data_IF_218992394249
#
_entry.id   IF_218992394249
#
_cell.length_a   1.000
_cell.length_b   1.000
_cell.length_c   1.000
_cell.angle_alpha   90.00
_cell.angle_beta   90.00
_cell.angle_gamma   90.00
#
_symmetry.space_group_name_H-M   'P 1'
#
loop_
_entity.id
_entity.type
_entity.pdbx_description
1 polymer ?
#
# COMPACT_ATOMS: atom_id res chain seq x y z
N UNK A 1 15.33 13.10 22.01
CA UNK A 1 13.92 12.63 22.28
C UNK A 1 13.84 11.93 21.38
N UNK A 2 13.59 11.04 23.05
CA UNK A 2 13.49 9.26 23.11
C UNK A 2 12.27 8.81 21.91
N UNK A 3 11.97 8.45 20.92
CA UNK A 3 10.92 7.82 19.92
C UNK A 3 9.94 7.31 20.82
N UNK A 4 10.72 6.31 22.18
CA UNK A 4 10.06 5.11 22.49
C UNK A 4 10.41 4.88 24.02
N UNK A 5 10.28 6.16 25.26
CA UNK A 5 10.59 6.45 26.50
C UNK A 5 9.22 5.41 27.32
N UNK A 6 7.78 5.59 26.60
CA UNK A 6 6.22 5.17 27.36
C UNK A 6 5.85 3.89 27.12
N UNK A 7 6.32 3.17 26.22
CA UNK A 7 5.69 1.98 26.40
C UNK A 7 6.19 0.62 26.52
N UNK A 8 4.95 -0.28 26.62
CA UNK A 8 4.98 -1.27 27.50
C UNK A 8 5.34 -2.67 26.29
N UNK A 9 6.75 -3.44 27.25
CA UNK A 9 6.61 -4.55 26.29
C UNK A 9 5.89 -5.66 26.60
N UNK A 10 5.34 -6.09 25.70
CA UNK A 10 4.59 -7.10 25.07
C UNK A 10 5.67 -8.89 25.14
N UNK A 11 5.41 -9.59 25.75
CA UNK A 11 6.35 -10.97 25.77
C UNK A 11 6.10 -11.38 24.79
N UNK A 12 6.80 -11.55 23.31
CA UNK A 12 7.34 -12.79 22.68
C UNK A 12 6.73 -11.41 21.21
N UNK A 13 7.25 -10.26 21.60
CA UNK A 13 7.00 -9.76 20.20
C UNK A 13 8.40 -8.21 19.54
N UNK A 14 8.94 -7.78 18.85
CA UNK A 14 10.15 -6.91 19.04
C UNK A 14 9.01 -5.65 19.65
N UNK A 15 9.31 -4.37 20.06
CA UNK A 15 8.32 -3.24 21.02
C UNK A 15 7.47 -2.64 19.41
N UNK A 16 6.55 -2.68 20.29
CA UNK A 16 5.31 -1.53 19.83
C UNK A 16 6.38 -0.91 18.73
N UNK A 17 6.91 -0.10 19.23
CA UNK A 17 7.93 0.76 18.88
C UNK A 17 8.77 0.58 17.48
N UNK A 18 9.86 -0.30 17.37
CA UNK A 18 10.31 -1.17 16.43
C UNK A 18 9.69 -1.71 15.24
N UNK A 19 8.30 -2.30 15.28
CA UNK A 19 7.42 -2.85 14.33
C UNK A 19 6.92 -1.49 13.61
N UNK A 20 6.33 -0.24 14.62
CA UNK A 20 6.21 0.79 14.02
C UNK A 20 7.49 1.91 13.15
N UNK A 21 8.42 1.61 13.24
CA UNK A 21 9.48 2.60 13.09
C UNK A 21 10.34 1.58 11.86
N UNK A 22 10.32 0.69 11.73
CA UNK A 22 11.43 -0.39 11.22
C UNK A 22 10.27 -1.10 9.99
N UNK A 23 9.35 -1.74 10.55
CA UNK A 23 8.68 -2.77 9.91
C UNK A 23 7.53 -2.07 8.80
N UNK A 24 6.88 -1.15 9.67
CA UNK A 24 5.80 -0.64 8.63
C UNK A 24 6.26 0.32 7.20
N UNK A 25 7.51 0.99 7.63
CA UNK A 25 7.69 1.49 6.38
C UNK A 25 8.61 0.70 5.40
N UNK A 26 9.33 0.01 6.09
CA UNK A 26 9.75 -0.77 4.62
C UNK A 26 9.03 -1.00 3.51
N UNK A 27 7.75 -2.06 3.31
CA UNK A 27 7.04 -1.28 1.94
C UNK A 27 7.30 -0.12 1.07
N UNK A 28 7.25 1.08 1.39
CA UNK A 28 7.42 2.44 1.18
C UNK A 28 8.53 2.51 0.75
N UNK A 29 9.79 2.11 1.60
CA UNK A 29 10.86 2.42 1.16
C UNK A 29 11.51 1.73 -0.45
N UNK A 30 10.79 0.56 -0.07
CA UNK A 30 11.09 -0.53 -1.34
C UNK A 30 10.32 0.24 -2.35
N UNK A 31 9.35 0.63 -2.32
CA UNK A 31 8.49 1.26 -3.62
C UNK A 31 9.58 2.36 -3.97
N UNK A 32 9.68 3.45 -2.84
CA UNK A 32 10.40 4.88 -3.45
C UNK A 32 11.67 4.44 -4.73
N UNK A 33 12.29 3.49 -4.15
CA UNK A 33 13.81 2.95 -4.79
C UNK A 33 13.11 1.98 -5.92
N UNK A 34 12.42 1.05 -5.98
CA UNK A 34 11.64 0.73 -7.33
C UNK A 34 11.20 1.34 -8.43
N UNK A 35 10.33 2.87 -7.76
CA UNK A 35 9.88 3.40 -8.53
C UNK A 35 10.91 4.40 -9.41
N UNK A 36 11.83 4.57 -8.34
CA UNK A 36 13.32 5.80 -9.16
C UNK A 36 13.40 4.71 -10.32
N UNK A 37 14.05 3.78 -9.82
CA UNK A 37 14.79 2.63 -10.88
C UNK A 37 14.07 2.47 -11.92
N UNK A 38 12.43 2.66 -11.62
CA UNK A 38 11.30 2.06 -13.03
C UNK A 38 11.74 3.48 -13.35
N UNK A 39 11.99 4.88 -13.24
CA UNK A 39 11.87 6.07 -13.95
C UNK A 39 12.93 6.41 -14.69
N UNK A 40 14.22 5.94 -14.15
CA UNK A 40 15.55 6.37 -14.77
C UNK A 40 15.58 4.99 -16.19
N UNK A 41 14.97 3.90 -15.70
CA UNK A 41 14.80 2.97 -16.91
C UNK A 41 13.80 3.28 -17.84
N UNK A 42 12.71 4.00 -17.68
CA UNK A 42 11.47 4.57 -18.34
C UNK A 42 11.84 5.39 -19.25
N UNK A 43 12.55 6.14 -18.67
CA UNK A 43 13.52 8.09 -19.68
C UNK A 43 13.96 7.10 -20.45
N UNK A 44 14.68 5.89 -20.56
CA UNK A 44 15.29 5.26 -22.29
C UNK A 44 14.49 4.60 -23.11
N UNK A 45 13.46 4.06 -22.34
CA UNK A 45 12.73 2.79 -23.11
C UNK A 45 11.55 3.37 -23.39
N UNK A 46 10.71 4.59 -23.24
CA UNK A 46 9.17 5.56 -23.72
C UNK A 46 9.05 4.64 -25.14
N UNK A 47 9.75 4.56 -25.82
CA UNK A 47 9.48 4.55 -27.39
C UNK A 47 8.72 3.30 -27.91
N UNK A 48 8.81 2.12 -26.82
CA UNK A 48 8.34 0.81 -27.21
C UNK A 48 7.21 0.00 -26.22
N UNK A 49 6.69 0.77 -25.31
CA UNK A 49 6.58 0.22 -24.24
C UNK A 49 4.60 -0.16 -24.52
N UNK A 50 4.69 -1.15 -24.58
CA UNK A 50 2.64 -1.93 -24.95
C UNK A 50 2.05 -1.52 -23.93
N UNK A 51 1.48 -0.20 -24.25
CA UNK A 51 0.27 0.24 -23.27
C UNK A 51 -1.26 -0.41 -23.17
N UNK A 52 -1.69 -1.10 -22.28
CA UNK A 52 -2.59 -1.65 -22.45
C UNK A 52 -3.66 -1.24 -22.10
N UNK A 53 -4.76 -1.29 -23.40
CA UNK A 53 -6.50 -0.56 -23.01
C UNK A 53 -6.78 -0.96 -21.69
N UNK A 54 -6.56 -0.47 -20.63
CA UNK A 54 -7.23 -0.71 -19.54
C UNK A 54 -8.59 0.39 -19.45
N UNK A 55 -9.97 -0.28 -18.69
CA UNK A 55 -11.26 0.34 -18.74
C UNK A 55 -10.95 1.69 -18.08
N UNK A 56 -11.54 2.72 -18.83
CA UNK A 56 -11.35 4.11 -17.71
C UNK A 56 -12.12 3.93 -16.78
N UNK A 57 -13.43 3.33 -16.52
CA UNK A 57 -14.11 3.58 -15.04
C UNK A 57 -13.59 2.90 -14.22
N UNK A 58 -12.80 1.69 -14.53
CA UNK A 58 -11.96 1.00 -13.44
C UNK A 58 -10.96 1.50 -12.83
N UNK A 59 -10.02 2.67 -13.91
CA UNK A 59 -8.56 3.47 -13.32
C UNK A 59 -9.43 4.25 -12.44
N UNK A 60 -10.72 5.55 -12.90
CA UNK A 60 -11.32 5.95 -12.08
C UNK A 60 -11.94 5.85 -10.33
N UNK A 61 -12.25 4.15 -10.66
CA UNK A 61 -12.69 4.02 -9.11
C UNK A 61 -11.76 3.76 -8.22
N UNK A 62 -10.57 3.07 -8.92
CA UNK A 62 -9.05 2.46 -8.23
C UNK A 62 -8.42 4.36 -8.26
N UNK A 63 -8.34 5.05 -9.19
CA UNK A 63 -7.83 6.28 -8.49
C UNK A 63 -8.51 6.87 -6.87
N UNK A 64 -9.91 7.20 -7.54
CA UNK A 64 -10.71 7.35 -6.08
C UNK A 64 -10.52 6.16 -4.69
N UNK A 65 -10.28 5.34 -4.57
CA UNK A 65 -10.30 4.37 -3.71
C UNK A 65 -8.48 4.79 -3.22
N UNK A 66 -7.60 5.18 -3.95
CA UNK A 66 -6.23 5.71 -3.16
C UNK A 66 -6.44 6.88 -3.07
N UNK A 67 -7.07 7.90 -3.28
CA UNK A 67 -7.54 9.17 -2.57
C UNK A 67 -8.26 9.13 -1.42
N UNK A 68 -8.83 7.69 -1.29
CA UNK A 68 -9.65 7.64 -0.27
C UNK A 68 -8.62 7.11 1.17
N UNK A 69 -7.74 6.13 0.60
CA UNK A 69 -6.96 5.68 1.50
C UNK A 69 -5.83 6.80 1.69
N UNK A 70 -5.77 7.79 1.17
CA UNK A 70 -4.37 8.77 1.14
C UNK A 70 -5.19 9.51 2.40
N UNK A 71 -6.34 9.73 2.43
CA UNK A 71 -7.27 10.70 3.32
C UNK A 71 -7.28 9.73 4.68
N UNK A 72 -7.64 8.44 4.83
CA UNK A 72 -7.35 7.58 5.94
C UNK A 72 -6.13 7.51 6.74
N UNK A 73 -4.83 7.64 5.73
CA UNK A 73 -3.90 7.95 6.36
C UNK A 73 -3.09 9.26 7.07
N UNK A 74 -3.68 10.52 6.54
CA UNK A 74 -4.12 11.38 6.96
C UNK A 74 -4.76 11.70 7.91
N UNK A 75 -5.68 11.21 8.56
CA UNK A 75 -6.57 11.25 9.52
C UNK A 75 -6.33 9.97 10.89
N UNK A 76 -5.05 9.11 10.58
CA UNK A 76 -4.41 8.16 11.51
C UNK A 76 -3.59 9.57 12.03
N UNK A 77 -2.69 10.39 11.10
CA UNK A 77 -1.73 10.68 11.79
C UNK A 77 -2.39 12.02 12.15
N UNK A 78 -3.36 12.89 11.88
CA UNK A 78 -4.10 13.77 12.91
C UNK A 78 -4.19 12.68 14.13
N UNK A 79 -4.69 11.45 14.72
CA UNK A 79 -5.00 10.89 15.66
C UNK A 79 -3.93 10.78 16.54
N UNK A 80 -3.01 10.12 15.75
CA UNK A 80 -1.37 9.93 16.24
C UNK A 80 -1.45 10.89 17.15
N UNK A 81 -0.95 11.72 16.48
CA UNK A 81 -0.48 13.14 16.92
C UNK A 81 -1.20 13.73 17.68
N UNK A 82 -2.88 13.54 18.48
CA UNK A 82 -3.31 14.50 19.15
C UNK A 82 -3.30 13.31 20.47
N UNK A 83 -2.92 12.04 20.59
CA UNK A 83 -2.52 11.23 21.57
C UNK A 83 -1.38 10.97 21.69
N UNK A 84 -0.05 12.18 21.60
CA UNK A 84 1.33 11.83 21.96
C UNK A 84 1.61 11.00 21.56
N UNK A 85 1.41 9.72 21.05
CA UNK A 85 1.63 8.73 20.38
C UNK A 85 2.49 9.02 19.39
N UNK A 86 3.73 9.55 19.65
CA UNK A 86 4.70 9.46 18.45
C UNK A 86 4.38 9.32 17.23
N UNK A 87 4.40 10.28 16.67
CA UNK A 87 4.36 10.35 15.06
C UNK A 87 5.76 9.83 14.33
N UNK A 88 5.81 8.26 13.98
CA UNK A 88 7.39 8.21 13.72
C UNK A 88 7.44 8.12 12.52
N UNK A 89 7.92 6.89 11.56
CA UNK A 89 7.88 6.58 10.09
C UNK A 89 6.80 6.65 9.36
N UNK A 90 5.48 6.68 10.10
CA UNK A 90 4.21 6.95 9.42
C UNK A 90 4.20 8.14 8.13
N UNK A 91 5.06 9.13 8.15
CA UNK A 91 4.92 10.07 6.97
C UNK A 91 5.49 9.40 5.64
N UNK A 92 6.47 8.64 5.84
CA UNK A 92 6.62 7.45 4.67
C UNK A 92 5.49 6.61 4.00
N UNK A 93 5.12 6.25 4.70
CA UNK A 93 3.68 5.61 3.90
C UNK A 93 2.69 6.52 3.03
N UNK A 94 2.58 7.63 3.73
CA UNK A 94 1.92 8.45 3.28
C UNK A 94 2.77 9.20 1.91
N UNK A 95 4.20 9.56 2.20
CA UNK A 95 4.63 10.06 1.11
C UNK A 95 4.61 8.79 -0.18
N UNK A 96 4.46 7.72 0.22
CA UNK A 96 4.33 6.42 -0.87
C UNK A 96 3.39 6.53 -1.65
N UNK A 97 2.03 6.61 -0.52
CA UNK A 97 0.92 6.58 -1.27
C UNK A 97 0.71 8.23 -2.36
N UNK A 98 1.54 9.22 -2.22
CA UNK A 98 1.22 10.40 -2.93
C UNK A 98 1.98 10.08 -3.95
N UNK A 99 3.12 9.13 -4.03
CA UNK A 99 4.18 8.73 -5.02
C UNK A 99 3.26 7.74 -6.23
N UNK A 100 2.53 6.83 -5.68
CA UNK A 100 1.44 5.69 -6.48
C UNK A 100 0.23 6.83 -6.84
N UNK A 101 -0.29 7.91 -6.06
CA UNK A 101 -1.25 8.97 -6.36
C UNK A 101 -1.29 9.34 -7.93
N UNK A 102 0.47 9.95 -7.61
CA UNK A 102 0.86 10.87 -8.96
C UNK A 102 0.88 10.14 -10.17
N UNK A 103 1.84 8.72 -9.50
CA UNK A 103 1.97 7.76 -10.95
C UNK A 103 0.20 7.66 -11.79
N UNK A 104 -0.11 7.33 -10.73
CA UNK A 104 -1.16 7.07 -11.66
C UNK A 104 -2.23 7.82 -12.33
N UNK A 105 -1.76 9.35 -11.79
CA UNK A 105 -2.26 10.34 -12.37
C UNK A 105 -2.01 10.94 -13.81
N UNK A 106 -0.19 10.62 -14.05
CA UNK A 106 0.31 10.52 -15.25
C UNK A 106 0.23 9.50 -15.70
N UNK A 107 -0.05 8.30 -15.22
CA UNK A 107 -0.28 6.97 -16.55
C UNK A 107 -1.41 6.61 -16.79
N UNK A 108 -1.99 7.53 -17.62
CA UNK A 108 -3.35 7.01 -18.34
C UNK A 108 -3.30 5.22 -19.03
N UNK A 109 -2.28 5.11 -19.26
CA UNK A 109 -1.83 3.73 -19.90
C UNK A 109 -1.41 2.78 -18.99
N UNK A 110 -1.62 1.51 -18.45
CA UNK A 110 -0.95 0.95 -17.52
C UNK A 110 0.05 -0.14 -17.97
N UNK A 111 1.58 0.36 -17.28
CA UNK A 111 2.64 -0.46 -17.76
C UNK A 111 2.65 -1.87 -16.77
N UNK A 112 3.32 -3.04 -17.59
CA UNK A 112 3.02 -3.72 -17.03
C UNK A 112 3.83 -4.27 -15.54
N UNK A 113 5.50 -3.49 -15.66
CA UNK A 113 5.98 -3.47 -14.51
C UNK A 113 5.65 -2.46 -13.59
N UNK A 114 5.08 -1.61 -13.69
CA UNK A 114 4.25 -0.28 -12.44
C UNK A 114 3.06 -1.24 -11.98
N UNK A 115 2.35 -1.85 -13.04
CA UNK A 115 1.45 -3.26 -12.09
C UNK A 115 2.00 -4.27 -11.26
N UNK A 116 3.19 -4.75 -11.49
CA UNK A 116 3.90 -5.66 -10.84
C UNK A 116 4.77 -5.05 -9.23
N UNK A 117 5.39 -4.01 -9.72
CA UNK A 117 5.57 -3.24 -8.47
C UNK A 117 4.13 -2.66 -7.05
N UNK A 118 3.23 -2.17 -8.06
CA UNK A 118 2.48 -1.98 -7.07
C UNK A 118 1.28 -3.02 -6.31
N UNK A 119 1.76 -4.33 -7.08
CA UNK A 119 1.17 -5.36 -6.71
C UNK A 119 1.65 -5.82 -5.13
N UNK A 120 3.10 -6.31 -6.02
CA UNK A 120 4.28 -6.17 -4.62
C UNK A 120 4.19 -5.26 -3.21
N UNK A 121 3.92 -3.95 -3.59
CA UNK A 121 3.69 -3.22 -2.65
C UNK A 121 2.64 -3.37 -1.41
N UNK A 122 1.21 -3.10 -2.58
CA UNK A 122 0.15 -3.59 -1.60
C UNK A 122 0.28 -5.18 -0.98
N UNK A 123 0.69 -5.75 -1.51
CA UNK A 123 0.68 -7.35 -0.76
C UNK A 123 1.43 -6.91 0.72
N UNK A 124 2.45 -6.72 0.79
CA UNK A 124 3.92 -6.18 1.40
C UNK A 124 3.31 -5.29 2.54
N UNK A 125 2.54 -3.95 2.04
CA UNK A 125 1.77 -3.09 2.59
C UNK A 125 0.78 -3.36 4.03
N UNK A 126 -0.03 -4.63 3.18
CA UNK A 126 -1.01 -5.05 3.83
C UNK A 126 -0.75 -6.09 4.69
N UNK A 127 0.03 -7.05 4.36
CA UNK A 127 0.48 -7.60 5.55
C UNK A 127 0.95 -7.01 6.57
N UNK A 128 1.87 -5.91 6.42
CA UNK A 128 2.23 -5.16 7.74
C UNK A 128 1.71 -4.72 8.37
N UNK A 129 0.32 -4.08 7.54
CA UNK A 129 -0.81 -3.50 8.64
C UNK A 129 -1.53 -4.16 8.80
N UNK A 130 -2.19 -5.87 8.61
CA UNK A 130 -2.67 -6.54 9.45
C UNK A 130 -1.64 -7.11 11.07
N UNK A 131 -0.71 -7.20 10.48
CA UNK A 131 0.37 -7.49 11.62
C UNK A 131 -0.01 -6.40 12.90
N UNK A 132 0.17 -5.12 12.54
CA UNK A 132 -0.30 -3.58 13.45
C UNK A 132 -1.92 -3.91 13.76
N UNK A 133 -2.51 -4.11 13.30
CA UNK A 133 -3.70 -4.23 13.92
C UNK A 133 -4.17 -5.54 14.71
N UNK A 134 -3.73 -6.92 13.82
CA UNK A 134 -3.83 -8.10 15.44
C UNK A 134 -2.89 -7.46 16.43
N UNK A 135 -1.61 -6.71 16.68
CA UNK A 135 -1.00 -6.41 18.08
C UNK A 135 -2.07 -5.06 18.82
N UNK A 136 -2.25 -4.10 17.51
CA UNK A 136 -3.47 -3.26 18.63
C UNK A 136 -4.84 -4.01 18.82
N UNK A 137 -5.43 -4.75 18.44
CA UNK A 137 -6.30 -5.39 19.02
C UNK A 137 -6.02 -6.39 20.31
N UNK A 138 -4.92 -7.33 20.38
CA UNK A 138 -4.23 -7.89 21.70
C UNK A 138 -4.17 -6.59 22.91
N UNK A 139 -3.59 -5.43 22.23
CA UNK A 139 -3.18 -4.53 23.14
C UNK A 139 -4.49 -3.88 23.96
N UNK A 140 -5.92 -3.67 23.23
CA UNK A 140 -6.85 -3.41 23.56
C UNK A 140 -7.80 -4.20 24.74
N UNK A 141 -7.27 -5.47 24.42
CA UNK A 141 -7.99 -6.68 25.37
C UNK A 141 -6.91 -6.44 26.47
N UNK A 142 -5.43 -5.93 26.09
CA UNK A 142 -4.83 -6.09 27.89
C UNK A 142 -4.70 -5.23 28.48
N UNK A 143 -5.02 -3.81 28.01
CA UNK A 143 -5.39 -2.68 28.75
C UNK A 143 -6.45 -1.37 28.35
N UNK A 144 -7.56 -2.11 29.24
CA UNK A 144 -8.93 -1.03 28.67
C UNK A 144 -8.56 0.14 29.20
N UNK A 145 -7.72 0.26 29.46
CA UNK A 145 -8.15 2.12 30.08
C UNK A 145 -7.24 3.05 29.11
N UNK A 146 -6.93 2.44 28.08
CA UNK A 146 -6.82 3.37 27.29
C UNK A 146 -8.42 3.52 26.39
N UNK A 147 -9.22 3.01 26.60
CA UNK A 147 -10.85 3.54 26.22
C UNK A 147 -11.40 4.86 27.00
N UNK A 148 -10.23 4.78 28.10
CA UNK A 148 -10.88 6.07 29.16
C UNK A 148 -10.43 7.78 28.67
N UNK A 149 -9.80 7.58 26.88
CA UNK A 149 -9.49 9.29 26.80
C UNK A 149 -10.40 9.52 26.36
N UNK A 150 -11.33 10.27 26.87
CA UNK A 150 -12.49 11.19 26.21
C UNK A 150 -12.58 11.72 25.17
N UNK A 151 -11.14 11.79 24.17
CA UNK A 151 -11.19 12.56 22.68
C UNK A 151 -11.12 11.74 21.75
N UNK A 152 -10.54 10.39 21.64
CA UNK A 152 -10.96 9.48 20.85
C UNK A 152 -10.82 8.04 21.29
N UNK A 153 -11.82 6.59 21.49
CA UNK A 153 -12.29 5.76 21.64
C UNK A 153 -10.71 4.21 21.11
N UNK A 154 -10.71 3.78 21.77
CA UNK A 154 -9.74 2.70 21.02
C UNK A 154 -10.69 2.20 20.21
N UNK A 155 -11.72 1.60 20.21
CA UNK A 155 -12.53 1.03 19.17
C UNK A 155 -12.76 1.66 18.03
N UNK A 156 -12.76 3.04 17.58
CA UNK A 156 -12.73 3.80 16.82
C UNK A 156 -11.35 3.56 16.10
N UNK A 157 -9.98 3.66 16.33
CA UNK A 157 -8.82 3.52 16.24
C UNK A 157 -8.71 1.74 15.55
N UNK A 158 -9.13 1.21 16.32
CA UNK A 158 -9.00 -0.04 15.54
C UNK A 158 -10.21 -0.53 14.33
N UNK A 159 -11.46 0.05 14.29
CA UNK A 159 -12.00 0.30 13.11
C UNK A 159 -11.31 0.69 12.14
N UNK A 160 -10.73 2.16 11.94
CA UNK A 160 -10.46 2.59 10.86
C UNK A 160 -9.00 2.22 10.27
N UNK A 161 -7.86 1.32 11.10
CA UNK A 161 -7.22 0.48 10.92
C UNK A 161 -7.48 -0.59 10.15
N UNK A 162 -8.35 -0.75 10.52
CA UNK A 162 -8.77 -2.37 9.65
C UNK A 162 -9.40 -1.88 8.55
N UNK A 163 -10.42 -1.09 8.08
CA UNK A 163 -10.94 -0.38 7.13
C UNK A 163 -9.51 0.01 6.14
N UNK A 164 -8.45 0.44 6.80
CA UNK A 164 -7.32 0.36 5.83
C UNK A 164 -6.86 -0.65 5.56
N UNK A 165 -6.43 -2.01 6.04
CA UNK A 165 -6.21 -3.25 5.86
C UNK A 165 -6.72 -3.39 5.11
N UNK A 166 -8.03 -3.31 4.93
CA UNK A 166 -9.23 -4.59 3.98
C UNK A 166 -9.19 -3.40 2.51
N UNK A 167 -8.83 -2.28 2.26
CA UNK A 167 -8.54 -2.03 1.10
C UNK A 167 -7.42 -1.65 0.61
N UNK A 168 -6.05 -2.31 1.28
CA UNK A 168 -5.06 -2.53 0.59
C UNK A 168 -4.75 -3.55 0.07
N UNK A 169 -5.31 -4.93 1.15
CA UNK A 169 -6.17 -6.15 0.40
C UNK A 169 -6.83 -6.16 -1.17
N UNK A 170 -7.73 -5.22 -1.45
CA UNK A 170 -8.67 -5.03 -2.30
C UNK A 170 -8.01 -4.33 -3.34
N UNK A 171 -7.03 -3.59 -3.20
CA UNK A 171 -6.08 -3.44 -4.24
C UNK A 171 -4.89 -3.80 -4.92
N UNK A 172 -4.75 -5.15 -3.75
CA UNK A 172 -3.70 -6.30 -4.14
C UNK A 172 -4.73 -6.98 -5.18
N UNK A 173 -5.81 -6.85 -4.67
CA UNK A 173 -6.71 -8.50 -5.61
C UNK A 173 -7.14 -7.38 -6.94
N UNK A 174 -7.01 -5.92 -7.03
CA UNK A 174 -7.29 -5.03 -8.26
C UNK A 174 -6.26 -5.25 -8.96
N UNK A 175 -4.47 -5.07 -8.23
CA UNK A 175 -3.60 -5.15 -9.15
C UNK A 175 -3.31 -7.24 -9.93
N UNK A 176 -3.86 -7.32 -9.34
CA UNK A 176 -3.43 -9.46 -9.64
C UNK A 176 -4.39 -9.51 -10.68
N UNK A 177 -6.03 -9.16 -10.38
CA UNK A 177 -6.81 -8.99 -11.50
C UNK A 177 -6.36 -8.25 -13.17
N UNK A 178 -5.29 -7.41 -12.60
CA UNK A 178 -4.91 -6.69 -13.45
C UNK A 178 -3.81 -6.89 -14.10
N UNK A 179 -2.73 -8.01 -13.72
CA UNK A 179 -1.72 -8.58 -14.04
C UNK A 179 -2.23 -10.18 -14.38
N UNK A 180 -2.83 -10.70 -14.16
CA UNK A 180 -3.65 -11.94 -14.73
C UNK A 180 -4.45 -11.53 -15.85
N UNK A 181 -4.77 -10.35 -16.42
CA UNK A 181 -5.47 -9.97 -17.67
C UNK A 181 -4.47 -9.88 -18.46
N UNK A 182 -3.53 -9.30 -18.16
CA UNK A 182 -2.62 -8.88 -19.11
C UNK A 182 -1.34 -10.18 -20.03
N UNK A 183 -1.36 -11.12 -19.15
CA UNK A 183 -0.87 -12.10 -19.51
C UNK A 183 -1.92 -13.64 -20.23
N UNK A 184 -3.27 -13.12 -20.02
CA UNK A 184 -3.68 -13.60 -21.31
C UNK A 184 -3.62 -13.33 -22.18
N UNK A 185 -3.94 -11.97 -22.36
CA UNK A 185 -3.48 -10.94 -23.83
C UNK A 185 -2.24 -11.63 -24.00
N UNK A 186 -1.17 -11.42 -23.71
CA UNK A 186 -0.23 -12.03 -24.51
C UNK A 186 0.19 -13.43 -24.82
N UNK A 187 -0.50 -13.98 -24.11
CA UNK A 187 -0.50 -15.13 -24.80
C UNK A 187 -1.49 -15.62 -25.24
N UNK A 188 -2.44 -14.78 -25.84
CA UNK A 188 -3.41 -14.81 -27.03
C UNK A 188 -2.31 -14.44 -28.42
N UNK A 189 -2.12 -13.31 -28.45
CA UNK A 189 -1.26 -12.53 -29.04
C UNK A 189 -0.30 -13.64 -29.49
N UNK A 190 0.56 -14.05 -28.48
CA UNK A 190 1.89 -15.19 -28.97
C UNK A 190 1.15 -16.53 -29.71
N UNK A 191 0.02 -17.07 -29.67
CA UNK A 191 -0.72 -18.06 -30.14
C UNK A 191 -0.79 -17.49 -31.13
N UNK A 192 -1.39 -16.61 -31.57
CA UNK A 192 -1.87 -15.91 -33.14
C UNK A 192 -1.06 -15.69 -33.83
N UNK A 193 0.18 -14.99 -33.71
CA UNK A 193 1.38 -14.72 -34.00
C UNK A 193 2.49 -16.24 -34.87
N UNK A 194 1.89 -17.06 -33.32
CA UNK A 194 2.60 -18.40 -34.13
C UNK A 194 1.51 -19.58 -35.03
N UNK A 195 0.53 -19.27 -34.87
CA UNK A 195 -0.46 -19.38 -36.19
C UNK A 195 0.13 -18.96 -37.89
N UNK A 196 0.02 -17.68 -37.50
CA UNK A 196 0.64 -16.54 -38.77
C UNK A 196 1.72 -17.27 -39.27
N UNK A 197 2.57 -17.48 -38.26
CA UNK A 197 3.95 -18.30 -38.87
C UNK A 197 4.18 -19.70 -39.70
N UNK A 198 3.11 -20.41 -39.49
CA UNK A 198 3.28 -21.43 -40.56
C UNK A 198 4.31 -22.74 -39.57
N UNK A 199 4.62 -22.82 -38.47
CA UNK A 199 5.10 -23.55 -38.00
C UNK A 199 3.91 -24.44 -37.20
N UNK A 200 4.01 -25.74 -37.82
CA UNK A 200 3.09 -26.94 -37.66
C UNK A 200 3.98 -28.06 -37.12
#
# INVERSE_FOLDING_TARGET
>A
MALCSHRIVLPGSPSTCALDTILVPLPSFLLVVAFLLLLSRLSKHLENVNRLPYPHWLHNVYFVLVLAAFAMTILEMARLSAQDLGVGLLPMSTTALFIVMVALWIERGRIWALSIILCSYWLFLAAMETVKVVRLNVLDETIPNKASSPEYPASDQLLDNAVMVALYWLFFVFELYTITTIIRKRQVDKTDSLLMLGIQ
#
